data_IF_451852824419
#
_entry.id   IF_451852824419
#
_cell.length_a   1.000
_cell.length_b   1.000
_cell.length_c   1.000
_cell.angle_alpha   90.00
_cell.angle_beta   90.00
_cell.angle_gamma   90.00
#
_symmetry.space_group_name_H-M   'P 1'
#
loop_
_entity.id
_entity.type
_entity.pdbx_description
1 polymer ?
#
# COMPACT_ATOMS: atom_id res chain seq x y z
N UNK A 1 16.55 20.78 12.24
CA UNK A 1 17.33 20.27 13.49
C UNK A 1 17.12 20.01 14.08
N UNK A 2 16.42 20.82 15.32
CA UNK A 2 15.84 20.65 16.73
C UNK A 2 14.97 19.35 16.76
N UNK A 3 14.00 19.46 15.69
CA UNK A 3 12.69 18.37 15.70
C UNK A 3 13.95 16.64 15.48
N UNK A 4 14.50 16.80 14.65
CA UNK A 4 15.37 15.31 14.41
C UNK A 4 16.13 15.20 15.24
N UNK A 5 16.93 16.11 16.02
CA UNK A 5 17.86 15.86 16.95
C UNK A 5 16.66 15.05 19.06
N UNK A 6 15.54 15.65 18.75
CA UNK A 6 14.73 15.41 19.59
C UNK A 6 13.94 13.69 19.23
N UNK A 7 13.93 13.40 18.05
CA UNK A 7 13.42 12.30 18.14
C UNK A 7 14.83 11.56 17.90
N UNK A 8 16.24 11.48 17.96
CA UNK A 8 17.16 10.79 17.93
C UNK A 8 17.11 10.60 19.49
N UNK A 9 17.08 11.49 19.99
CA UNK A 9 17.42 11.68 21.97
C UNK A 9 16.31 11.02 22.82
N UNK A 10 14.81 10.96 22.06
CA UNK A 10 13.78 10.01 22.71
C UNK A 10 13.49 8.44 21.71
N UNK A 11 14.46 8.46 21.07
CA UNK A 11 13.96 6.84 20.24
C UNK A 11 15.25 6.30 19.53
N UNK A 12 16.21 7.17 20.05
CA UNK A 12 17.49 6.22 19.05
C UNK A 12 17.56 6.24 18.08
N UNK A 13 16.76 7.12 17.33
CA UNK A 13 16.75 6.45 15.86
C UNK A 13 16.66 8.03 15.11
N UNK A 14 17.90 7.88 13.97
CA UNK A 14 18.36 9.01 13.30
C UNK A 14 17.47 9.24 11.83
N UNK A 15 17.39 10.57 11.62
CA UNK A 15 16.20 11.03 10.43
C UNK A 15 17.34 11.31 9.58
N UNK A 16 17.25 11.35 8.20
CA UNK A 16 17.54 12.26 7.16
C UNK A 16 16.28 13.58 6.67
N UNK A 17 16.51 14.93 6.12
CA UNK A 17 15.83 15.79 5.92
C UNK A 17 16.07 16.51 4.23
N UNK A 18 15.31 16.60 3.79
CA UNK A 18 15.41 17.47 2.46
C UNK A 18 14.43 18.76 2.96
N UNK A 19 15.20 20.47 2.42
CA UNK A 19 14.77 21.19 1.86
C UNK A 19 14.56 21.65 0.87
N UNK A 20 13.48 22.28 0.30
CA UNK A 20 12.81 22.96 -1.13
C UNK A 20 12.54 24.20 -1.36
N UNK A 21 12.26 24.62 -2.23
CA UNK A 21 11.38 25.60 -2.59
C UNK A 21 9.89 25.16 -2.91
N UNK A 22 9.77 23.75 -3.00
CA UNK A 22 8.41 23.04 -3.05
C UNK A 22 8.97 21.42 -2.73
N UNK A 23 7.46 20.84 -2.64
CA UNK A 23 7.41 19.39 -1.93
C UNK A 23 8.49 18.60 -2.88
N UNK A 24 8.50 18.52 -3.93
CA UNK A 24 9.49 17.88 -4.91
C UNK A 24 10.89 18.01 -4.60
N UNK A 25 11.05 19.43 -4.87
CA UNK A 25 12.42 19.18 -4.70
C UNK A 25 13.27 18.51 -2.96
N UNK A 26 12.09 19.11 -2.09
CA UNK A 26 12.57 18.74 -0.32
C UNK A 26 12.54 17.04 -0.65
N UNK A 27 11.55 16.93 -1.18
CA UNK A 27 11.22 15.37 -1.17
C UNK A 27 12.33 14.62 -2.37
N UNK A 28 12.97 15.10 -2.68
CA UNK A 28 13.88 14.57 -4.20
C UNK A 28 15.61 15.23 -3.22
N UNK A 29 15.74 16.84 -2.62
CA UNK A 29 16.63 16.41 -1.55
C UNK A 29 16.99 15.66 -0.87
N UNK A 30 16.22 15.07 -0.27
CA UNK A 30 16.23 13.92 1.45
C UNK A 30 16.76 13.25 0.20
N UNK A 31 16.13 12.35 -0.83
CA UNK A 31 16.40 10.84 -1.22
C UNK A 31 17.22 10.58 -1.87
N UNK A 32 17.64 11.47 -2.58
CA UNK A 32 18.95 11.42 -3.48
C UNK A 32 19.97 12.35 -2.38
N UNK A 33 19.87 13.54 -2.70
CA UNK A 33 21.27 14.19 -2.35
C UNK A 33 21.56 14.11 -0.59
N UNK A 34 20.83 14.24 0.43
CA UNK A 34 20.89 13.70 1.84
C UNK A 34 21.68 12.68 1.96
N UNK A 35 20.99 11.21 1.81
CA UNK A 35 21.29 10.49 2.03
C UNK A 35 23.06 9.92 1.25
N UNK A 36 23.43 10.44 0.81
CA UNK A 36 24.70 10.32 -0.23
C UNK A 36 25.70 11.48 0.39
N UNK A 37 25.24 12.33 1.31
CA UNK A 37 25.78 13.24 1.86
C UNK A 37 26.40 12.55 3.46
N UNK A 38 27.83 13.32 3.99
CA UNK A 38 28.38 13.08 4.94
C UNK A 38 27.52 13.07 6.33
N UNK A 39 27.02 12.32 7.16
CA UNK A 39 26.18 12.72 8.17
C UNK A 39 27.30 13.70 8.78
N UNK A 40 26.53 14.37 10.10
CA UNK A 40 26.90 15.10 10.90
C UNK A 40 27.19 14.30 12.13
N UNK A 41 27.69 14.26 13.57
CA UNK A 41 28.40 13.83 14.84
C UNK A 41 27.00 12.85 15.14
N UNK A 42 26.02 13.41 15.08
CA UNK A 42 24.69 12.92 15.67
C UNK A 42 24.26 11.76 14.30
N UNK A 43 24.73 11.70 13.55
CA UNK A 43 24.48 10.46 11.69
C UNK A 43 23.21 11.21 11.18
N UNK A 44 22.85 12.74 11.83
CA UNK A 44 21.96 13.50 10.81
C UNK A 44 22.58 13.83 9.83
N UNK A 45 21.98 14.00 8.32
CA UNK A 45 22.02 14.51 7.04
C UNK A 45 20.69 15.08 6.57
N UNK A 46 21.27 16.31 6.13
CA UNK A 46 20.33 17.56 5.47
C UNK A 46 20.87 17.45 4.07
N UNK A 47 20.17 18.01 3.29
CA UNK A 47 20.68 18.43 2.09
C UNK A 47 18.99 19.61 1.35
N UNK A 48 19.78 20.80 0.50
CA UNK A 48 18.85 21.87 0.44
C UNK A 48 18.90 21.87 -1.80
N UNK A 49 17.59 21.86 -1.82
CA UNK A 49 17.72 22.13 -3.27
C UNK A 49 15.88 22.72 -3.49
N UNK A 50 16.81 23.91 -4.57
CA UNK A 50 16.02 25.11 -5.37
C UNK A 50 16.23 24.62 -6.69
N UNK A 51 15.54 25.42 -7.66
CA UNK A 51 15.28 25.11 -9.55
C UNK A 51 16.63 25.26 -9.80
N UNK A 52 17.51 25.94 -8.98
CA UNK A 52 18.89 26.01 -9.90
C UNK A 52 19.82 24.61 -9.59
N UNK A 53 19.80 24.39 -8.22
CA UNK A 53 20.32 23.48 -7.79
C UNK A 53 20.46 22.41 -8.10
N UNK A 54 18.88 22.01 -8.73
CA UNK A 54 18.27 20.51 -8.95
C UNK A 54 18.74 20.37 -10.32
N UNK A 55 18.65 21.53 -11.16
CA UNK A 55 19.77 21.37 -12.47
C UNK A 55 20.46 20.74 -12.61
N UNK A 56 21.69 21.48 -11.54
CA UNK A 56 23.26 21.45 -11.58
C UNK A 56 23.45 20.21 -11.20
N UNK A 57 22.79 19.79 -9.76
CA UNK A 57 23.14 18.30 -9.45
C UNK A 57 22.20 17.12 -9.56
N UNK A 58 21.36 17.17 -10.19
CA UNK A 58 20.67 16.20 -10.68
C UNK A 58 19.81 15.78 -11.91
N UNK A 59 19.77 16.93 -12.81
CA UNK A 59 19.66 16.78 -14.11
C UNK A 59 20.75 15.53 -15.07
N UNK A 60 21.82 15.12 -14.96
CA UNK A 60 22.25 14.26 -15.36
C UNK A 60 22.44 13.19 -14.44
N UNK A 61 21.56 12.87 -13.05
CA UNK A 61 21.41 11.75 -12.15
C UNK A 61 20.59 10.56 -13.01
N UNK A 62 21.01 9.35 -12.83
CA UNK A 62 20.99 7.83 -12.87
C UNK A 62 21.04 7.19 -11.51
N UNK A 63 19.93 6.34 -11.39
CA UNK A 63 19.23 6.28 -12.04
C UNK A 63 17.73 6.82 -12.07
N UNK A 64 17.01 7.02 -12.93
CA UNK A 64 15.80 7.34 -13.01
C UNK A 64 14.81 7.16 -11.87
N UNK A 65 14.97 6.08 -11.44
CA UNK A 65 14.45 5.13 -10.38
C UNK A 65 14.37 5.86 -8.67
N UNK A 66 15.61 6.41 -8.85
CA UNK A 66 15.79 7.12 -7.82
C UNK A 66 14.79 8.54 -7.41
N UNK A 67 14.25 9.16 -8.50
CA UNK A 67 13.37 10.05 -8.47
C UNK A 67 12.52 9.48 -7.90
N UNK A 68 11.41 10.66 -6.92
CA UNK A 68 10.08 10.42 -6.54
C UNK A 68 8.95 9.78 -8.03
N UNK A 69 7.53 9.33 -7.67
CA UNK A 69 6.64 9.08 -8.61
C UNK A 69 7.87 8.24 -9.86
N UNK A 70 9.31 7.96 -10.27
CA UNK A 70 9.45 7.41 -11.20
C UNK A 70 9.58 5.94 -10.80
N UNK A 71 8.77 5.27 -11.58
CA UNK A 71 8.70 4.05 -11.21
C UNK A 71 9.62 2.94 -12.02
N UNK A 72 9.91 1.35 -12.32
CA UNK A 72 10.60 0.57 -13.32
C UNK A 72 9.77 0.95 -15.03
N UNK A 73 8.79 1.13 -14.66
CA UNK A 73 7.49 1.18 -15.61
C UNK A 73 7.67 2.71 -16.41
N UNK A 74 8.10 3.25 -15.91
CA UNK A 74 7.94 5.18 -16.43
C UNK A 74 9.48 4.96 -17.23
N UNK A 75 10.27 4.16 -16.23
CA UNK A 75 12.10 4.51 -16.99
C UNK A 75 12.04 3.52 -18.09
N UNK A 76 11.47 2.64 -17.92
CA UNK A 76 11.74 1.81 -19.44
C UNK A 76 10.80 2.53 -20.72
N UNK A 77 9.31 3.42 -20.43
CA UNK A 77 9.07 4.08 -21.55
C UNK A 77 9.38 5.45 -21.92
N UNK A 78 10.03 5.82 -20.68
CA UNK A 78 11.72 7.40 -21.35
C UNK A 78 12.35 6.53 -22.18
N UNK A 79 13.33 5.63 -21.46
CA UNK A 79 13.87 5.17 -22.18
C UNK A 79 14.01 4.56 -23.70
N UNK A 80 12.45 4.38 -24.09
CA UNK A 80 12.53 3.83 -25.35
C UNK A 80 12.16 4.74 -26.10
N UNK A 81 11.80 6.01 -25.76
CA UNK A 81 12.61 7.32 -26.31
C UNK A 81 14.06 8.23 -25.83
N UNK A 82 14.87 7.00 -25.89
CA UNK A 82 16.31 7.96 -25.56
C UNK A 82 16.31 8.93 -24.37
N UNK A 83 15.51 8.74 -23.45
CA UNK A 83 15.22 9.84 -21.90
C UNK A 83 15.87 8.99 -21.27
N UNK A 84 17.00 9.41 -20.72
CA UNK A 84 17.80 8.42 -19.76
C UNK A 84 17.96 8.90 -18.23
N UNK A 85 17.50 10.32 -18.02
CA UNK A 85 18.35 11.46 -16.95
C UNK A 85 17.04 12.28 -17.11
N UNK A 86 16.63 13.04 -15.95
CA UNK A 86 15.74 14.07 -16.16
C UNK A 86 16.22 15.30 -16.80
N UNK A 87 17.30 15.68 -17.12
CA UNK A 87 17.60 16.97 -17.73
C UNK A 87 17.32 16.82 -19.54
N UNK A 88 17.65 15.57 -20.00
CA UNK A 88 17.63 14.84 -21.37
C UNK A 88 15.40 14.72 -21.52
N UNK A 89 14.57 14.19 -20.38
CA UNK A 89 13.37 14.18 -19.90
C UNK A 89 12.91 15.97 -20.23
N UNK A 90 13.19 16.77 -19.67
CA UNK A 90 12.86 18.26 -19.55
C UNK A 90 13.76 19.30 -21.03
N UNK A 91 14.75 18.70 -21.84
CA UNK A 91 14.57 18.98 -23.01
C UNK A 91 14.00 19.06 -24.11
N UNK A 92 12.84 17.45 -23.82
CA UNK A 92 12.36 16.70 -24.61
C UNK A 92 11.20 17.68 -24.63
N UNK A 93 10.63 18.57 -23.63
CA UNK A 93 9.52 19.23 -23.39
C UNK A 93 9.16 20.19 -24.14
N UNK A 94 10.52 20.92 -24.38
CA UNK A 94 10.94 22.02 -25.28
C UNK A 94 10.10 21.68 -26.89
N UNK A 95 10.05 21.13 -27.17
CA UNK A 95 9.64 20.63 -28.39
C UNK A 95 8.60 19.70 -28.94
N UNK A 96 8.25 18.84 -27.67
CA UNK A 96 7.40 17.70 -27.95
C UNK A 96 7.03 17.55 -26.45
N UNK A 97 5.94 18.26 -26.06
CA UNK A 97 5.56 18.16 -25.01
C UNK A 97 4.64 16.92 -24.96
N UNK A 98 3.61 17.36 -26.17
CA UNK A 98 2.75 16.14 -26.19
C UNK A 98 3.06 14.39 -26.45
N UNK A 99 4.06 14.21 -26.68
CA UNK A 99 4.56 13.43 -26.11
C UNK A 99 4.95 12.31 -24.72
N UNK A 100 4.09 12.61 -23.93
CA UNK A 100 4.29 12.95 -22.93
C UNK A 100 2.82 12.56 -22.40
N UNK A 101 2.11 13.63 -22.87
CA UNK A 101 0.91 13.31 -22.62
C UNK A 101 -0.18 11.92 -22.58
N UNK A 102 0.82 12.04 -24.54
CA UNK A 102 0.55 10.53 -24.83
C UNK A 102 0.71 9.30 -24.23
N UNK A 103 1.76 9.49 -24.22
CA UNK A 103 2.40 8.63 -23.33
C UNK A 103 2.34 7.92 -22.25
N UNK A 104 2.01 8.78 -21.13
CA UNK A 104 1.82 8.72 -19.42
C UNK A 104 0.55 9.19 -19.30
N UNK A 105 -0.50 9.67 -20.08
CA UNK A 105 -1.74 10.42 -20.08
C UNK A 105 -1.22 11.58 -18.56
N UNK A 106 -2.22 11.61 -17.88
CA UNK A 106 -2.71 12.73 -16.63
C UNK A 106 -0.68 12.83 -16.02
N UNK A 107 -0.34 11.76 -15.95
CA UNK A 107 1.15 11.56 -15.13
C UNK A 107 2.55 12.24 -16.21
N UNK A 108 1.98 12.38 -17.58
CA UNK A 108 2.77 13.36 -18.35
C UNK A 108 3.01 14.27 -18.22
N UNK A 109 2.15 15.53 -17.60
CA UNK A 109 2.21 17.05 -16.92
C UNK A 109 3.14 16.96 -15.69
N UNK A 110 2.58 15.74 -14.60
CA UNK A 110 3.64 15.93 -13.48
C UNK A 110 5.21 15.38 -13.71
N UNK A 111 5.07 14.37 -14.79
CA UNK A 111 6.98 14.55 -15.24
C UNK A 111 7.41 15.43 -15.96
N UNK A 112 6.23 16.30 -16.80
CA UNK A 112 7.08 17.57 -17.00
C UNK A 112 7.66 18.21 -15.98
N UNK A 113 6.40 18.59 -14.90
CA UNK A 113 6.84 19.33 -14.16
C UNK A 113 8.12 18.84 -13.41
N UNK A 114 7.40 17.46 -12.47
CA UNK A 114 9.05 17.24 -12.11
C UNK A 114 10.60 17.63 -12.55
N UNK A 115 10.40 17.29 -13.94
CA UNK A 115 11.85 17.14 -14.89
C UNK A 115 12.42 19.12 -14.67
N UNK A 116 11.82 19.92 -14.53
CA UNK A 116 11.99 20.78 -14.09
C UNK A 116 12.11 21.56 -13.06
N UNK A 117 11.97 20.55 -12.04
CA UNK A 117 11.64 20.88 -10.67
C UNK A 117 11.11 21.68 -9.79
N UNK A 118 9.77 21.74 -10.67
CA UNK A 118 8.36 22.17 -10.58
C UNK A 118 7.09 21.30 -9.98
N UNK A 119 6.95 22.12 -8.57
CA UNK A 119 5.69 21.42 -8.12
C UNK A 119 4.28 22.01 -7.79
N UNK A 120 3.56 22.59 -8.30
CA UNK A 120 2.67 22.79 -8.00
C UNK A 120 1.66 23.21 -7.09
N UNK A 121 1.38 21.56 -6.37
CA UNK A 121 1.04 21.05 -5.10
C UNK A 121 1.98 21.26 -3.88
N UNK A 122 0.89 22.37 -3.18
CA UNK A 122 1.03 22.89 -1.70
C UNK A 122 0.50 22.08 -0.75
N UNK A 123 1.62 22.37 0.82
CA UNK A 123 0.69 21.59 1.52
C UNK A 123 -0.78 21.63 2.16
N UNK A 124 -1.27 23.21 1.79
CA UNK A 124 -2.79 23.59 2.03
C UNK A 124 -3.57 22.74 1.06
N UNK A 125 -3.05 22.41 -0.24
CA UNK A 125 -3.81 21.50 -1.37
C UNK A 125 -3.97 20.17 -0.54
N UNK A 126 -2.86 19.61 0.16
CA UNK A 126 -2.55 18.14 0.29
C UNK A 126 -3.90 18.60 1.99
N UNK A 127 -4.05 19.42 2.33
CA UNK A 127 -4.84 19.49 3.64
C UNK A 127 -6.00 19.50 3.35
N UNK A 128 -6.40 20.23 2.36
CA UNK A 128 -7.23 20.76 1.73
C UNK A 128 -8.19 18.97 0.96
N UNK A 129 -7.67 18.15 0.77
CA UNK A 129 -8.13 16.88 -0.56
C UNK A 129 -8.86 16.25 0.09
N UNK A 130 -9.97 15.87 -0.80
CA UNK A 130 -10.72 15.05 -0.22
C UNK A 130 -10.54 13.83 -1.61
N UNK A 131 -10.25 12.41 -1.09
CA UNK A 131 -10.49 11.13 -1.74
C UNK A 131 -11.54 11.17 -2.64
N UNK A 132 -11.39 10.75 -3.61
CA UNK A 132 -12.33 10.44 -5.03
C UNK A 132 -12.53 8.90 -4.60
N UNK A 133 -11.50 8.09 -4.19
CA UNK A 133 -11.55 6.88 -3.99
C UNK A 133 -12.67 6.24 -3.19
N UNK A 134 -13.23 5.45 -4.27
CA UNK A 134 -14.10 4.38 -3.14
C UNK A 134 -13.67 3.08 -2.78
N UNK A 135 -12.71 3.29 -2.74
CA UNK A 135 -12.23 1.83 -2.44
C UNK A 135 -11.02 1.53 -1.01
N UNK A 136 -11.46 0.65 -0.42
CA UNK A 136 -10.56 0.36 0.89
C UNK A 136 -9.57 -1.16 0.76
N UNK A 137 -8.75 -1.00 1.47
CA UNK A 137 -7.49 -2.02 1.60
C UNK A 137 -6.52 -2.23 2.54
N UNK A 138 -6.27 -3.48 3.01
CA UNK A 138 -5.53 -4.30 3.88
C UNK A 138 -4.72 -5.03 2.92
N UNK A 139 -3.29 -4.41 3.53
CA UNK A 139 -2.25 -5.42 2.63
C UNK A 139 -1.37 -6.20 3.51
N UNK A 140 -0.61 -7.24 3.67
CA UNK A 140 0.45 -7.25 4.81
C UNK A 140 1.26 -8.51 4.04
N UNK A 141 2.61 -8.32 4.25
CA UNK A 141 3.84 -8.76 4.00
C UNK A 141 3.93 -10.04 5.08
N UNK A 142 3.76 -11.29 4.78
CA UNK A 142 4.02 -12.48 6.36
C UNK A 142 6.14 -12.16 6.84
N UNK A 143 5.89 -12.30 8.09
CA UNK A 143 7.06 -12.23 8.14
C UNK A 143 8.62 -12.99 7.86
N UNK A 144 7.67 -14.15 7.34
CA UNK A 144 8.34 -15.36 6.81
C UNK A 144 7.52 -16.11 5.82
N UNK A 145 7.88 -17.24 4.49
CA UNK A 145 6.67 -17.90 3.77
C UNK A 145 5.54 -18.61 4.83
N UNK A 146 4.28 -18.62 4.68
CA UNK A 146 3.23 -19.02 5.17
C UNK A 146 2.74 -20.85 4.25
N UNK A 147 2.52 -21.17 4.95
CA UNK A 147 1.92 -22.54 4.31
C UNK A 147 0.59 -22.04 4.18
N UNK A 148 -0.41 -23.01 3.55
CA UNK A 148 -1.79 -22.56 3.29
C UNK A 148 -2.89 -22.16 4.53
N UNK A 149 -2.71 -22.88 5.19
CA UNK A 149 -3.50 -22.75 6.75
C UNK A 149 -3.69 -21.93 7.48
N UNK A 150 -1.85 -21.52 7.30
CA UNK A 150 -1.49 -19.93 8.16
C UNK A 150 -1.96 -18.80 7.60
N UNK A 151 -1.88 -18.84 6.07
CA UNK A 151 -1.94 -17.90 5.15
C UNK A 151 -4.13 -17.23 5.19
N UNK A 152 -4.44 -18.89 5.35
CA UNK A 152 -6.27 -18.74 5.21
C UNK A 152 -6.47 -18.09 6.45
N UNK A 153 -5.82 -18.29 7.95
CA UNK A 153 -5.65 -17.49 9.10
C UNK A 153 -5.37 -16.25 8.85
N UNK A 154 -4.54 -15.58 8.55
CA UNK A 154 -3.93 -14.32 7.93
C UNK A 154 -4.95 -13.77 7.08
N UNK A 155 -5.82 -14.30 6.25
CA UNK A 155 -6.57 -13.97 5.64
C UNK A 155 -8.14 -13.71 6.07
N UNK A 156 -8.66 -14.47 7.00
CA UNK A 156 -9.46 -13.93 8.22
C UNK A 156 -9.32 -12.85 8.31
N UNK A 157 -8.09 -13.13 9.58
CA UNK A 157 -7.86 -11.97 10.12
C UNK A 157 -7.77 -10.70 9.17
N UNK A 158 -7.11 -10.42 8.43
CA UNK A 158 -7.01 -9.17 7.23
C UNK A 158 -8.61 -8.52 7.01
N UNK A 159 -9.61 -9.82 6.65
CA UNK A 159 -11.25 -9.67 6.26
C UNK A 159 -12.06 -9.07 7.47
N UNK A 160 -11.71 -9.34 8.80
CA UNK A 160 -11.72 -8.79 9.84
C UNK A 160 -11.88 -7.25 9.68
N UNK A 161 -10.33 -7.26 10.01
CA UNK A 161 -10.12 -6.08 10.00
C UNK A 161 -10.49 -4.53 8.73
N UNK A 162 -10.50 -5.56 7.52
CA UNK A 162 -11.05 -4.42 6.25
C UNK A 162 -12.72 -4.18 6.78
N UNK A 163 -13.58 -5.25 7.16
CA UNK A 163 -14.97 -5.09 7.52
C UNK A 163 -15.27 -4.36 9.10
N UNK A 164 -14.35 -4.21 9.99
CA UNK A 164 -14.43 -3.19 11.29
C UNK A 164 -13.73 -1.86 10.56
N UNK A 165 -13.08 -1.55 9.80
CA UNK A 165 -12.61 0.09 9.36
C UNK A 165 -13.76 0.12 8.46
N UNK A 166 -14.20 -0.48 7.41
CA UNK A 166 -15.60 -0.02 7.04
C UNK A 166 -16.70 0.49 7.92
N UNK A 167 -16.77 -0.35 8.55
CA UNK A 167 -17.94 -0.18 9.46
C UNK A 167 -17.39 1.29 10.69
N UNK A 168 -16.57 1.52 11.03
CA UNK A 168 -16.14 2.87 11.46
C UNK A 168 -15.89 3.77 10.63
N UNK A 169 -15.66 3.68 9.54
CA UNK A 169 -16.17 4.58 8.79
C UNK A 169 -17.30 5.31 7.98
N UNK A 170 -18.45 4.22 8.74
CA UNK A 170 -19.54 3.98 8.01
C UNK A 170 -20.22 3.38 6.78
N UNK A 171 -19.07 2.83 6.16
CA UNK A 171 -19.09 2.24 4.31
C UNK A 171 -19.56 0.70 4.39
N UNK A 172 -19.97 0.93 3.46
CA UNK A 172 -20.49 -0.44 2.90
C UNK A 172 -19.76 -0.60 0.93
N UNK A 173 -20.00 -2.06 0.93
CA UNK A 173 -18.96 -2.26 -0.55
C UNK A 173 -19.69 -3.36 -1.02
N UNK A 174 -20.05 -3.27 -2.58
CA UNK A 174 -21.03 -4.14 -2.94
C UNK A 174 -20.09 -5.56 -4.15
N UNK A 175 -18.71 -5.06 -4.07
CA UNK A 175 -17.62 -5.87 -4.49
C UNK A 175 -16.65 -6.04 -3.82
N UNK A 176 -16.10 -6.99 -3.20
CA UNK A 176 -14.17 -7.37 -3.05
C UNK A 176 -13.40 -8.08 -3.84
N UNK A 177 -12.18 -7.49 -3.38
CA UNK A 177 -10.89 -7.72 -4.26
C UNK A 177 -10.16 -8.43 -3.37
N UNK A 178 -9.51 -9.74 -3.84
CA UNK A 178 -8.08 -10.14 -3.16
C UNK A 178 -7.14 -10.63 -3.92
N UNK A 179 -5.83 -10.37 -3.21
CA UNK A 179 -4.83 -11.30 -3.95
C UNK A 179 -3.64 -12.12 -2.86
N UNK A 180 -2.90 -12.94 -3.26
CA UNK A 180 -1.79 -13.67 -2.49
C UNK A 180 -0.61 -13.03 -3.55
N UNK A 181 0.82 -12.86 -3.24
CA UNK A 181 1.42 -13.39 -4.01
C UNK A 181 2.02 -14.94 -2.94
N UNK A 182 3.11 -15.60 -3.98
CA UNK A 182 4.11 -16.68 -2.88
C UNK A 182 5.13 -16.34 -3.22
N UNK A 183 6.05 -17.08 -2.28
CA UNK A 183 7.35 -16.50 -2.18
C UNK A 183 8.21 -17.58 -2.98
N UNK A 184 9.27 -17.49 -3.46
CA UNK A 184 10.35 -17.92 -4.32
C UNK A 184 10.51 -19.66 -3.77
N UNK A 185 10.56 -19.77 -2.67
CA UNK A 185 10.70 -20.77 -2.08
C UNK A 185 9.56 -21.97 -2.14
N UNK A 186 9.06 -21.62 -2.70
CA UNK A 186 7.28 -22.27 -3.41
C UNK A 186 7.96 -23.68 -4.47
N UNK A 187 9.06 -22.82 -5.47
CA UNK A 187 9.50 -23.82 -5.73
C UNK A 187 10.78 -24.86 -5.30
N UNK A 188 11.10 -24.48 -4.77
CA UNK A 188 11.64 -25.59 -3.82
C UNK A 188 10.72 -26.75 -2.92
N UNK A 189 9.80 -26.21 -2.37
CA UNK A 189 8.72 -26.94 -1.72
C UNK A 189 7.88 -27.66 -2.94
N UNK A 190 7.61 -27.42 -3.78
CA UNK A 190 7.17 -27.71 -4.82
C UNK A 190 7.73 -27.82 -6.25
N UNK A 191 8.65 -28.96 -5.99
CA UNK A 191 9.29 -29.36 -7.51
C UNK A 191 8.78 -29.31 -8.37
N UNK A 192 7.29 -30.50 -8.63
CA UNK A 192 6.45 -30.50 -9.68
C UNK A 192 5.71 -29.10 -9.70
N UNK A 193 5.62 -28.02 -9.49
CA UNK A 193 5.13 -26.84 -10.06
C UNK A 193 5.05 -26.51 -11.31
N UNK A 194 3.85 -26.83 -12.28
CA UNK A 194 3.76 -26.39 -14.02
C UNK A 194 2.31 -25.39 -14.00
N UNK A 195 2.71 -24.75 -12.97
CA UNK A 195 1.87 -23.03 -13.29
C UNK A 195 2.48 -22.06 -13.34
N UNK A 196 1.58 -20.67 -14.01
CA UNK A 196 2.82 -19.67 -14.18
C UNK A 196 3.86 -19.11 -13.16
N UNK A 197 4.83 -18.56 -13.74
CA UNK A 197 5.47 -17.89 -13.20
C UNK A 197 6.35 -16.17 -13.57
N UNK A 198 6.72 -16.07 -12.14
CA UNK A 198 6.97 -14.44 -12.82
C UNK A 198 8.68 -14.55 -12.00
N UNK A 199 8.82 -12.95 -11.84
CA UNK A 199 10.53 -12.19 -11.52
C UNK A 199 10.12 -11.62 -10.63
N UNK A 200 11.11 -11.50 -9.34
CA UNK A 200 10.51 -10.74 -8.57
C UNK A 200 11.88 -9.82 -9.08
N UNK A 201 12.02 -8.83 -7.71
CA UNK A 201 12.74 -7.53 -7.84
C UNK A 201 14.22 -8.06 -7.69
N UNK A 202 14.76 -8.66 -7.64
CA UNK A 202 15.81 -9.40 -6.90
C UNK A 202 16.52 -10.62 -8.04
N UNK A 203 15.10 -10.60 -9.25
CA UNK A 203 15.58 -11.84 -10.28
C UNK A 203 15.44 -12.68 -9.88
N UNK A 204 14.65 -13.59 -8.72
CA UNK A 204 14.33 -14.80 -8.74
C UNK A 204 13.23 -15.40 -9.04
N UNK A 205 12.92 -16.38 -9.43
CA UNK A 205 11.26 -16.92 -10.12
C UNK A 205 10.38 -17.28 -8.48
N UNK A 206 9.38 -16.99 -8.76
CA UNK A 206 8.45 -17.40 -7.58
C UNK A 206 7.04 -18.12 -9.08
N UNK A 207 6.49 -18.29 -8.46
CA UNK A 207 4.79 -18.90 -8.47
C UNK A 207 4.17 -17.23 -8.72
N UNK A 208 3.53 -17.16 -10.23
CA UNK A 208 2.63 -16.16 -10.21
C UNK A 208 1.73 -16.02 -9.31
N UNK A 209 1.41 -14.28 -8.77
CA UNK A 209 0.28 -14.24 -7.76
C UNK A 209 -1.02 -14.63 -8.18
N UNK A 210 -1.88 -14.60 -7.12
CA UNK A 210 -3.07 -15.57 -7.25
C UNK A 210 -4.07 -14.33 -6.96
N UNK A 211 -5.50 -14.12 -7.40
CA UNK A 211 -6.75 -13.31 -6.58
C UNK A 211 -7.97 -13.31 -7.42
N UNK A 212 -8.84 -12.80 -6.76
CA UNK A 212 -10.15 -12.87 -7.93
C UNK A 212 -10.91 -11.68 -7.00
N UNK A 213 -11.85 -11.26 -7.48
CA UNK A 213 -13.09 -10.40 -7.12
C UNK A 213 -14.10 -10.91 -6.80
N UNK A 214 -15.12 -10.75 -5.79
CA UNK A 214 -16.33 -11.26 -5.47
C UNK A 214 -17.07 -10.29 -5.37
N UNK A 215 -18.44 -10.29 -6.19
CA UNK A 215 -19.43 -9.06 -6.06
C UNK A 215 -20.18 -9.72 -5.27
N UNK A 216 -21.07 -9.19 -4.15
CA UNK A 216 -22.09 -9.07 -3.39
C UNK A 216 -23.50 -8.90 -4.08
N UNK A 217 -24.49 -9.48 -3.38
CA UNK A 217 -25.45 -9.37 -3.86
C UNK A 217 -26.13 -7.95 -3.50
N UNK A 218 -25.61 -7.76 -2.31
CA UNK A 218 -26.22 -6.15 -1.53
C UNK A 218 -24.55 -5.45 -1.42
N UNK A 219 -25.04 -4.27 -0.77
CA UNK A 219 -23.99 -3.35 -0.38
C UNK A 219 -23.81 -4.31 0.84
N UNK A 220 -22.42 -4.27 1.37
CA UNK A 220 -22.23 -5.07 3.06
C UNK A 220 -20.72 -4.68 3.41
N UNK A 221 -20.69 -4.55 4.75
CA UNK A 221 -19.59 -4.89 5.36
C UNK A 221 -19.51 -6.11 6.91
N UNK A 222 -20.10 -6.95 6.64
CA UNK A 222 -20.18 -8.04 7.40
C UNK A 222 -19.17 -8.59 7.10
N UNK A 223 -18.30 -8.82 8.23
CA UNK A 223 -17.29 -9.90 8.07
C UNK A 223 -17.82 -11.20 7.85
N UNK A 224 -19.03 -11.97 8.40
CA UNK A 224 -19.51 -13.69 8.17
C UNK A 224 -19.87 -13.39 6.34
N UNK A 225 -20.96 -12.62 6.26
CA UNK A 225 -20.79 -12.45 4.45
C UNK A 225 -19.70 -12.32 3.47
N UNK A 226 -18.93 -11.39 3.95
CA UNK A 226 -17.75 -11.52 3.30
C UNK A 226 -16.67 -12.54 3.31
N UNK A 227 -16.31 -12.81 4.48
CA UNK A 227 -15.54 -14.26 4.98
C UNK A 227 -15.74 -15.30 4.24
N UNK A 228 -17.32 -15.56 4.25
CA UNK A 228 -17.60 -17.14 3.56
C UNK A 228 -17.81 -16.85 2.03
N UNK A 229 -17.61 -15.74 1.65
CA UNK A 229 -17.55 -15.78 -0.38
C UNK A 229 -16.05 -15.69 -0.70
N UNK A 230 -15.33 -14.59 0.14
CA UNK A 230 -13.92 -14.69 -0.60
C UNK A 230 -12.85 -15.44 0.14
N UNK A 231 -13.22 -16.08 1.25
CA UNK A 231 -12.84 -17.56 1.73
C UNK A 231 -12.65 -18.80 0.66
N UNK A 232 -13.98 -19.06 0.38
CA UNK A 232 -14.49 -19.91 -0.74
C UNK A 232 -14.03 -19.77 -2.01
N UNK A 233 -13.54 -18.32 -2.22
CA UNK A 233 -13.01 -17.87 -3.72
C UNK A 233 -11.60 -18.30 -3.50
N UNK A 234 -10.97 -17.92 -2.40
CA UNK A 234 -9.47 -18.19 -2.32
C UNK A 234 -8.94 -19.77 -2.06
N UNK A 235 -10.12 -20.43 -1.19
CA UNK A 235 -9.60 -21.73 -1.05
C UNK A 235 -9.66 -22.35 -2.63
N UNK A 236 -10.59 -21.79 -3.55
CA UNK A 236 -10.85 -22.55 -4.82
C UNK A 236 -9.59 -22.01 -6.23
N UNK A 237 -8.89 -20.92 -5.41
CA UNK A 237 -7.68 -20.19 -6.16
C UNK A 237 -6.90 -20.33 -6.33
N UNK A 238 -6.21 -20.56 -4.89
CA UNK A 238 -4.91 -20.77 -4.49
C UNK A 238 -4.52 -22.37 -4.43
N UNK A 239 -2.97 -22.67 -5.20
CA UNK A 239 -2.59 -24.00 -4.68
C UNK A 239 -1.58 -24.10 -3.32
N UNK A 240 -2.66 -25.10 -2.63
CA UNK A 240 -2.46 -24.98 -1.05
C UNK A 240 -1.14 -26.02 -0.97
N UNK A 241 -0.40 -26.33 -1.96
CA UNK A 241 1.10 -27.05 -2.05
C UNK A 241 2.26 -25.54 -1.76
N UNK A 242 1.96 -24.33 -2.00
CA UNK A 242 2.58 -23.58 -2.46
C UNK A 242 2.53 -22.60 -1.20
N UNK A 243 3.82 -21.79 -0.87
CA UNK A 243 4.21 -20.87 0.32
C UNK A 243 3.76 -19.37 -0.30
N UNK A 244 3.06 -18.76 0.72
CA UNK A 244 2.57 -17.63 0.69
C UNK A 244 3.32 -16.62 1.01
N UNK A 245 3.70 -15.26 0.77
CA UNK A 245 4.97 -14.47 0.78
C UNK A 245 3.81 -12.80 1.35
N UNK A 246 2.87 -12.81 0.48
CA UNK A 246 2.06 -11.46 0.34
C UNK A 246 0.11 -11.71 0.64
N UNK A 247 -0.81 -11.32 1.64
CA UNK A 247 -1.65 -10.98 0.84
C UNK A 247 -2.45 -9.79 1.17
N UNK A 248 -3.29 -9.36 0.28
CA UNK A 248 -4.30 -8.15 0.69
C UNK A 248 -5.94 -8.78 0.04
N UNK A 249 -6.46 -7.76 0.71
CA UNK A 249 -8.26 -7.38 0.20
C UNK A 249 -8.69 -6.31 0.19
N UNK A 250 -9.44 -5.95 -0.71
CA UNK A 250 -9.62 -4.44 -1.03
C UNK A 250 -11.25 -4.72 -0.88
N UNK A 251 -11.60 -3.51 -0.81
CA UNK A 251 -13.55 -3.32 -0.99
C UNK A 251 -13.33 -2.71 -2.10
N UNK A 252 -14.23 -2.71 -3.05
CA UNK A 252 -14.31 -1.79 -4.31
C UNK A 252 -15.80 -1.25 -4.06
N UNK A 253 -15.60 0.18 -4.75
CA UNK A 253 -16.96 0.79 -4.95
C UNK A 253 -17.53 1.24 -3.82
N UNK A 254 -16.32 1.64 -2.67
CA UNK A 254 -17.09 1.59 -1.38
C UNK A 254 -18.59 2.52 -1.26
N UNK A 255 -18.90 2.97 -0.21
CA UNK A 255 -20.55 3.91 -0.81
C UNK A 255 -20.53 4.13 1.09
N UNK A 256 -21.23 5.65 1.15
CA UNK A 256 -21.75 5.52 3.00
C UNK A 256 -23.05 4.31 3.04
N UNK A 257 -22.72 3.73 4.30
CA UNK A 257 -23.49 2.99 4.93
C UNK A 257 -24.57 3.37 5.35
N UNK A 258 -25.95 3.49 4.27
CA UNK A 258 -27.21 4.68 4.77
C UNK A 258 -28.17 3.82 6.03
N UNK A 259 -27.89 2.52 6.19
CA UNK A 259 -28.55 1.60 6.87
C UNK A 259 -29.74 1.21 6.12
N UNK A 260 -29.77 1.71 5.08
CA UNK A 260 -31.47 0.89 4.16
C UNK A 260 -30.59 -0.67 3.86
N UNK A 261 -31.30 -1.46 3.88
CA UNK A 261 -31.29 -2.17 3.04
C UNK A 261 -32.29 -2.97 2.33
N UNK A 262 -31.96 -3.29 0.93
CA UNK A 262 -33.25 -3.87 0.13
C UNK A 262 -33.58 -5.54 0.86
N UNK A 263 -34.84 -5.29 1.32
CA UNK A 263 -34.88 -6.44 1.55
C UNK A 263 -34.99 -7.73 1.06
N UNK A 264 -34.94 -8.91 1.32
CA UNK A 264 -34.37 -10.65 0.61
C UNK A 264 -34.98 -10.82 0.84
N UNK A 265 -35.90 -12.31 0.36
CA UNK A 265 -36.36 -13.61 1.11
C UNK A 265 -35.43 -14.71 1.93
N UNK A 266 -33.96 -14.08 1.46
CA UNK A 266 -32.71 -15.54 1.77
C UNK A 266 -31.50 -15.01 2.98
N UNK A 267 -32.18 -13.25 3.05
CA UNK A 267 -30.79 -12.85 4.19
C UNK A 267 -31.50 -13.00 5.38
N UNK A 268 -31.05 -13.33 6.72
CA UNK A 268 -31.37 -13.50 8.20
C UNK A 268 -30.94 -11.66 8.54
N UNK A 269 -32.10 -11.27 8.57
CA UNK A 269 -31.72 -9.82 8.87
C UNK A 269 -31.49 -9.85 9.91
N UNK A 270 -32.20 -10.56 11.35
CA UNK A 270 -31.83 -10.69 12.89
C UNK A 270 -30.79 -10.76 13.04
N UNK A 271 -30.03 -12.19 12.25
CA UNK A 271 -28.48 -12.31 12.44
C UNK A 271 -27.65 -11.35 12.25
N UNK A 272 -28.20 -10.31 11.02
CA UNK A 272 -26.94 -9.30 10.53
C UNK A 272 -27.22 -8.77 11.71
N UNK A 273 -28.00 -7.84 12.18
CA UNK A 273 -28.62 -6.77 13.11
C UNK A 273 -27.89 -6.92 14.56
N UNK A 274 -27.88 -8.51 14.91
CA UNK A 274 -27.12 -8.80 16.33
C UNK A 274 -25.47 -8.53 15.78
N UNK A 275 -25.20 -9.36 14.79
CA UNK A 275 -23.77 -8.95 14.11
C UNK A 275 -23.18 -7.80 14.30
N UNK A 276 -23.59 -6.57 13.64
CA UNK A 276 -23.66 -5.27 13.83
C UNK A 276 -23.63 -4.97 15.22
N UNK A 277 -24.53 -5.26 16.26
CA UNK A 277 -24.82 -4.82 17.56
C UNK A 277 -23.50 -5.47 18.42
N UNK A 278 -22.97 -6.99 17.61
CA UNK A 278 -21.84 -7.06 19.19
C UNK A 278 -20.53 -5.97 18.25
N UNK A 279 -20.49 -6.00 16.96
CA UNK A 279 -18.99 -5.72 16.21
C UNK A 279 -19.35 -4.03 16.91
N UNK A 280 -20.32 -3.55 16.65
CA UNK A 280 -20.29 -1.78 17.47
C UNK A 280 -20.01 -1.64 18.84
N UNK A 281 -19.90 -2.63 19.90
CA UNK A 281 -19.61 -2.93 20.79
C UNK A 281 -18.39 -3.41 21.18
N UNK A 282 -17.57 -4.14 20.56
CA UNK A 282 -15.98 -4.98 20.23
C UNK A 282 -15.49 -3.18 19.82
N UNK A 283 -15.67 -2.85 18.77
CA UNK A 283 -15.20 -1.39 18.77
C UNK A 283 -15.07 -0.31 20.03
N UNK A 284 -16.51 -0.66 20.10
CA UNK A 284 -16.24 0.82 21.74
C UNK A 284 -15.10 0.00 22.64
N UNK A 285 -15.19 -1.25 23.07
CA UNK A 285 -13.85 -1.59 23.99
C UNK A 285 -12.45 -1.38 23.46
N UNK A 286 -12.46 -1.61 21.97
CA UNK A 286 -10.93 -1.43 21.45
C UNK A 286 -11.00 0.04 21.88
N UNK A 287 -11.72 0.83 21.50
CA UNK A 287 -11.22 2.29 21.88
C UNK A 287 -10.94 2.45 23.17
N UNK A 288 -11.37 1.99 24.01
CA UNK A 288 -11.30 2.68 25.11
C UNK A 288 -9.93 1.86 26.07
N UNK A 289 -9.92 0.88 25.48
CA UNK A 289 -9.42 -0.12 26.52
C UNK A 289 -8.09 -0.93 25.76
N UNK A 290 -7.85 -0.22 24.30
CA UNK A 290 -6.62 -0.76 22.84
C UNK A 290 -7.33 -1.62 22.28
N UNK A 291 -6.67 -1.76 21.34
CA UNK A 291 -6.70 -2.76 20.45
C UNK A 291 -6.87 -4.37 19.90
N UNK A 292 -5.86 -4.42 21.62
CA UNK A 292 -6.08 -5.77 21.75
C UNK A 292 -6.80 -6.44 23.12
N UNK A 293 -8.16 -5.44 23.55
CA UNK A 293 -8.88 -5.52 24.60
C UNK A 293 -9.68 -6.89 24.21
N UNK A 294 -10.17 -7.07 23.35
CA UNK A 294 -11.38 -8.21 23.02
C UNK A 294 -10.69 -8.75 21.62
N UNK A 295 -10.40 -9.83 21.35
CA UNK A 295 -9.75 -10.53 19.86
C UNK A 295 -10.45 -11.75 20.33
N UNK A 296 -10.93 -12.26 18.93
CA UNK A 296 -10.72 -13.97 18.67
C UNK A 296 -9.95 -14.69 19.00
N UNK A 297 -10.98 -16.23 19.30
CA UNK A 297 -10.03 -17.35 19.68
C UNK A 297 -8.85 -17.83 18.56
N UNK A 298 -9.38 -17.64 17.48
CA UNK A 298 -8.28 -18.17 16.26
C UNK A 298 -6.71 -16.68 16.28
N UNK A 299 -6.87 -15.31 16.95
CA UNK A 299 -6.27 -14.66 16.80
C UNK A 299 -5.14 -15.12 17.82
N UNK A 300 -5.32 -16.43 18.70
CA UNK A 300 -4.01 -16.86 19.30
C UNK A 300 -3.77 -18.19 19.04
N UNK A 301 -4.14 -18.50 17.75
CA UNK A 301 -3.55 -19.90 16.74
C UNK A 301 -2.01 -19.71 16.41
N UNK A 302 -1.31 -20.63 16.46
CA UNK A 302 0.24 -20.61 15.12
C UNK A 302 -0.12 -20.00 13.89
N UNK A 303 0.94 -18.67 13.63
CA UNK A 303 0.73 -18.05 12.58
C UNK A 303 -0.59 -16.84 12.71
N UNK A 304 -1.25 -16.95 13.67
CA UNK A 304 -1.81 -15.13 13.55
C UNK A 304 -0.63 -14.40 14.02
N UNK A 305 -1.82 -13.12 13.35
CA UNK A 305 -0.71 -12.11 13.35
C UNK A 305 -1.14 -10.68 13.22
N UNK A 306 -2.97 -10.89 13.75
CA UNK A 306 -3.49 -9.53 14.62
C UNK A 306 -2.77 -9.30 15.65
N UNK A 307 -2.30 -10.00 16.76
CA UNK A 307 -2.43 -9.23 18.07
C UNK A 307 -1.03 -8.51 18.13
N UNK A 308 -0.17 -8.99 16.86
CA UNK A 308 1.45 -8.79 16.94
C UNK A 308 1.39 -7.36 16.46
N UNK A 309 0.40 -7.07 15.07
CA UNK A 309 0.32 -5.90 14.30
C UNK A 309 -0.34 -4.51 15.11
N UNK A 310 -1.37 -5.15 16.10
CA UNK A 310 -2.58 -3.96 16.93
C UNK A 310 -1.04 -3.31 17.69
N UNK A 311 0.31 -4.25 17.75
CA UNK A 311 1.42 -3.25 18.81
C UNK A 311 2.43 -2.62 17.62
N UNK A 312 2.22 -2.53 16.58
CA UNK A 312 3.09 -1.80 15.41
C UNK A 312 2.61 -0.38 15.06
N UNK A 313 3.67 0.07 15.17
CA UNK A 313 3.32 1.61 14.51
C UNK A 313 3.81 2.10 13.29
N UNK A 314 2.76 2.22 12.52
CA UNK A 314 3.04 2.80 10.97
C UNK A 314 3.67 1.43 10.45
N UNK A 315 3.35 -0.29 10.55
CA UNK A 315 3.55 -1.04 10.00
C UNK A 315 4.74 -1.76 10.66
N UNK A 316 5.62 -0.84 11.61
CA UNK A 316 6.99 -1.49 11.63
C UNK A 316 6.48 -1.46 13.30
N UNK A 317 7.42 -2.74 14.03
CA UNK A 317 7.45 -2.78 15.16
C UNK A 317 8.73 -2.19 15.87
N UNK A 318 7.93 -1.27 17.02
CA UNK A 318 8.88 -0.07 17.87
C UNK A 318 9.66 -1.13 18.99
#
# INVERSE_FOLDING_TARGET
MTMIRDVLTSTGITATAGIGTNLYLAKVAMDIVAKRSPADRDGVRIAELNEDSYKFLLWDHRPLTDFWQIGPGTTRRLAAAYMFTMGEAAERTQWDEEYFYRTFGINGEILIDHAWGIEPVTMQDIKNYRSDSHSLSNGQVLPRPYRFEEARLVFLEMIETLCADMLRKHLSAPAFTWWVSYDWKSLEACPGYSGPLAVDFYGRLHPKHTGGTVNMRTHTNSPSAVSDALVQSFDRRTDPRLLFRRLGVCAENTAEDSGFFQLDLFTDYDALEKEQRIRLAELSIRRKYGPNAVFKGRDLLEGATTLERNRQIGGHRA
#
